data_IF_892617013289
#
_entry.id   IF_892617013289
#
_cell.length_a   1.000
_cell.length_b   1.000
_cell.length_c   1.000
_cell.angle_alpha   90.00
_cell.angle_beta   90.00
_cell.angle_gamma   90.00
#
_symmetry.space_group_name_H-M   'P 1'
#
loop_
_entity.id
_entity.type
_entity.pdbx_description
1 polymer ?
#
# COMPACT_ATOMS: atom_id res chain seq x y z
N UNK A 1 -7.84 -4.21 1.87
CA UNK A 1 -8.37 -4.39 2.99
C UNK A 1 -9.19 -5.68 2.71
N UNK A 2 -9.62 -6.38 4.11
CA UNK A 2 -10.83 -7.51 4.27
C UNK A 2 -12.36 -6.60 3.71
N UNK A 3 -13.16 -6.78 2.63
CA UNK A 3 -14.26 -6.16 2.67
C UNK A 3 -15.17 -6.88 3.72
N UNK A 4 -15.22 -6.45 4.55
CA UNK A 4 -16.29 -7.05 5.57
C UNK A 4 -17.85 -6.96 5.09
N UNK A 5 -18.75 -8.63 4.83
CA UNK A 5 -19.48 -8.85 4.29
C UNK A 5 -20.60 -7.88 4.89
N UNK A 6 -21.65 -7.81 4.46
CA UNK A 6 -23.06 -6.92 5.00
C UNK A 6 -23.68 -8.02 5.77
N UNK A 7 -24.00 -6.74 6.83
CA UNK A 7 -25.22 -7.74 7.84
C UNK A 7 -26.52 -7.68 7.38
N UNK A 8 -26.50 -8.80 7.49
CA UNK A 8 -28.07 -9.12 6.60
C UNK A 8 -29.26 -9.08 8.16
N UNK A 9 -29.00 -8.83 9.03
CA UNK A 9 -29.55 -8.06 10.06
C UNK A 9 -28.59 -8.14 11.42
N UNK A 10 -28.70 -7.11 11.78
CA UNK A 10 -27.86 -6.77 12.87
C UNK A 10 -28.37 -6.61 14.81
N UNK A 11 -29.73 -6.97 14.90
CA UNK A 11 -29.93 -7.12 16.26
C UNK A 11 -29.29 -8.12 16.98
N UNK A 12 -28.91 -7.57 17.85
CA UNK A 12 -28.55 -7.84 18.97
C UNK A 12 -29.49 -8.63 20.12
N UNK A 13 -28.72 -9.25 20.73
CA UNK A 13 -29.99 -9.98 21.82
C UNK A 13 -30.63 -9.15 22.41
N UNK A 14 -29.89 -8.01 23.48
CA UNK A 14 -30.78 -6.86 24.07
C UNK A 14 -31.67 -6.06 23.09
N UNK A 15 -31.72 -6.28 21.87
CA UNK A 15 -32.61 -5.50 21.05
C UNK A 15 -33.95 -6.46 20.56
N UNK A 16 -33.59 -7.92 20.61
CA UNK A 16 -34.36 -8.89 20.66
C UNK A 16 -35.22 -8.78 21.86
N UNK A 17 -34.45 -8.61 23.37
CA UNK A 17 -35.67 -8.53 24.14
C UNK A 17 -36.29 -7.52 24.17
N UNK A 18 -35.80 -6.52 24.12
CA UNK A 18 -36.07 -4.71 24.09
C UNK A 18 -37.62 -5.27 23.54
N UNK A 19 -37.73 -5.08 21.96
CA UNK A 19 -38.34 -5.89 21.12
C UNK A 19 -39.55 -6.21 21.07
N UNK A 20 -39.09 -7.86 22.20
CA UNK A 20 -40.07 -8.48 22.49
C UNK A 20 -40.96 -7.93 23.82
N UNK A 21 -40.66 -7.10 24.40
CA UNK A 21 -40.90 -6.77 25.87
C UNK A 21 -41.94 -5.79 25.00
N UNK A 22 -41.81 -4.89 24.12
CA UNK A 22 -42.46 -4.02 23.73
C UNK A 22 -44.03 -4.48 23.37
N UNK A 23 -44.09 -5.74 22.71
CA UNK A 23 -44.73 -6.58 22.29
C UNK A 23 -45.79 -7.29 23.30
N UNK A 24 -45.31 -7.21 24.64
CA UNK A 24 -46.59 -8.09 25.69
C UNK A 24 -48.04 -7.24 25.75
N UNK A 25 -47.65 -5.70 25.60
CA UNK A 25 -49.02 -5.38 26.02
C UNK A 25 -50.47 -5.53 24.95
N UNK A 26 -49.68 -5.52 23.80
CA UNK A 26 -50.59 -5.85 22.86
C UNK A 26 -51.09 -7.26 22.47
N UNK A 27 -50.25 -8.07 22.74
CA UNK A 27 -50.26 -9.91 22.89
C UNK A 27 -50.97 -10.87 24.32
N UNK A 28 -50.44 -10.33 25.09
CA UNK A 28 -50.72 -10.43 26.67
C UNK A 28 -50.78 -9.32 27.75
N UNK A 29 -51.89 -8.66 27.89
CA UNK A 29 -52.37 -7.28 28.31
C UNK A 29 -52.68 -7.81 29.91
N UNK A 30 -52.48 -9.36 29.91
CA UNK A 30 -52.77 -9.95 31.78
C UNK A 30 -51.30 -9.60 32.53
N UNK A 31 -50.64 -9.95 31.40
CA UNK A 31 -48.71 -10.06 31.76
C UNK A 31 -48.43 -8.40 32.15
N UNK A 32 -48.52 -8.02 33.32
CA UNK A 32 -48.24 -6.29 33.81
C UNK A 32 -47.18 -6.02 34.06
N UNK A 33 -45.86 -6.81 35.00
CA UNK A 33 -44.82 -6.26 35.20
C UNK A 33 -43.75 -8.31 34.98
N UNK A 34 -43.44 -7.80 33.98
CA UNK A 34 -42.45 -8.90 33.58
C UNK A 34 -40.83 -8.58 33.84
N UNK A 35 -40.24 -9.24 35.26
CA UNK A 35 -39.47 -8.93 35.73
C UNK A 35 -38.34 -9.86 35.41
N UNK A 36 -37.07 -9.46 35.52
CA UNK A 36 -35.89 -10.10 35.29
C UNK A 36 -35.82 -11.82 36.18
N UNK A 37 -36.04 -12.48 35.77
CA UNK A 37 -36.15 -13.71 36.74
C UNK A 37 -36.89 -14.44 36.39
N UNK A 38 -38.29 -14.01 36.12
CA UNK A 38 -39.47 -14.46 35.75
C UNK A 38 -39.34 -15.77 34.93
N UNK A 39 -40.30 -16.79 35.38
CA UNK A 39 -40.16 -17.62 34.26
C UNK A 39 -40.98 -17.39 32.65
N UNK A 40 -41.34 -16.18 32.56
CA UNK A 40 -42.30 -15.94 31.32
C UNK A 40 -41.24 -14.86 30.77
N UNK A 41 -40.37 -14.09 31.48
CA UNK A 41 -39.34 -13.31 31.09
C UNK A 41 -38.55 -13.97 30.64
N UNK A 42 -37.82 -15.35 31.23
CA UNK A 42 -37.08 -16.20 30.92
C UNK A 42 -36.69 -17.27 29.28
N UNK A 43 -38.29 -17.08 29.19
CA UNK A 43 -38.49 -17.66 28.14
C UNK A 43 -38.25 -16.62 27.19
N UNK A 44 -38.57 -15.12 27.33
CA UNK A 44 -38.42 -14.39 26.30
C UNK A 44 -36.94 -14.59 25.91
N UNK A 45 -36.18 -14.11 26.61
CA UNK A 45 -34.54 -14.30 27.01
C UNK A 45 -33.90 -15.25 26.32
N UNK A 46 -35.07 -16.13 26.42
CA UNK A 46 -34.26 -17.73 25.85
C UNK A 46 -34.30 -17.70 24.04
N UNK A 47 -35.71 -17.40 23.62
CA UNK A 47 -35.97 -17.14 22.39
C UNK A 47 -34.98 -16.24 21.92
N UNK A 48 -35.21 -14.58 22.76
CA UNK A 48 -33.77 -13.99 22.04
C UNK A 48 -32.55 -14.67 21.70
N UNK A 49 -32.19 -14.91 22.63
CA UNK A 49 -30.79 -15.93 22.68
C UNK A 49 -30.45 -16.96 21.55
N UNK A 50 -31.90 -17.57 21.59
CA UNK A 50 -31.55 -18.66 20.10
C UNK A 50 -31.57 -18.05 18.90
N UNK A 51 -32.04 -16.84 18.38
CA UNK A 51 -32.41 -15.54 18.00
C UNK A 51 -31.26 -15.33 17.09
N UNK A 52 -30.63 -14.67 18.57
CA UNK A 52 -29.27 -14.17 18.18
C UNK A 52 -28.23 -14.78 17.16
N UNK A 53 -28.03 -16.28 17.76
CA UNK A 53 -27.63 -17.39 17.35
C UNK A 53 -27.93 -17.36 16.17
N UNK A 54 -28.89 -17.66 15.68
CA UNK A 54 -29.30 -17.99 14.27
C UNK A 54 -29.31 -16.64 13.59
N UNK A 55 -28.83 -15.51 13.89
CA UNK A 55 -28.87 -14.24 13.01
C UNK A 55 -27.53 -13.98 12.38
N UNK A 56 -26.47 -14.55 13.53
CA UNK A 56 -24.94 -14.65 13.78
C UNK A 56 -25.24 -15.77 12.22
N UNK A 57 -25.25 -16.96 12.05
CA UNK A 57 -25.70 -17.85 10.99
C UNK A 57 -25.61 -17.31 9.95
N UNK A 58 -26.75 -16.80 9.80
CA UNK A 58 -27.36 -15.82 8.81
C UNK A 58 -26.42 -15.20 8.09
N UNK A 59 -25.82 -14.44 9.10
CA UNK A 59 -24.63 -12.82 8.43
C UNK A 59 -23.33 -13.90 8.14
N UNK A 60 -23.21 -14.91 8.31
CA UNK A 60 -22.00 -15.66 7.52
C UNK A 60 -22.46 -16.17 5.76
N UNK A 61 -23.74 -16.40 5.61
CA UNK A 61 -24.19 -16.88 4.29
C UNK A 61 -23.46 -16.54 3.23
N UNK A 62 -23.49 -14.68 3.20
CA UNK A 62 -23.12 -13.82 2.25
C UNK A 62 -21.30 -14.48 1.42
N UNK A 63 -20.61 -14.55 2.65
CA UNK A 63 -19.50 -15.26 2.26
C UNK A 63 -19.31 -16.23 1.75
N UNK A 64 -20.15 -17.58 2.09
CA UNK A 64 -20.25 -18.55 1.50
C UNK A 64 -21.13 -18.75 -0.05
N UNK A 65 -21.93 -17.51 -0.39
CA UNK A 65 -22.38 -17.80 -1.36
C UNK A 65 -20.92 -16.72 -2.09
N UNK A 66 -20.58 -15.87 -1.96
CA UNK A 66 -19.89 -15.20 -2.70
C UNK A 66 -18.76 -16.05 -3.31
N UNK A 67 -18.26 -17.27 -2.21
CA UNK A 67 -16.77 -18.07 -3.28
C UNK A 67 -17.48 -19.09 -3.77
N UNK A 68 -18.75 -19.42 -3.91
CA UNK A 68 -19.54 -20.52 -4.53
C UNK A 68 -19.70 -19.68 -6.00
N UNK A 69 -20.59 -18.24 -5.65
CA UNK A 69 -20.26 -17.89 -7.11
C UNK A 69 -18.90 -17.93 -7.65
N UNK A 70 -17.42 -17.06 -7.35
CA UNK A 70 -16.52 -16.87 -7.50
C UNK A 70 -15.87 -18.24 -8.11
N UNK A 71 -15.90 -19.60 -7.68
CA UNK A 71 -15.99 -20.66 -8.12
C UNK A 71 -16.82 -20.94 -9.66
N UNK A 72 -18.08 -20.58 -9.72
CA UNK A 72 -19.06 -20.94 -10.39
C UNK A 72 -18.76 -20.20 -11.69
N UNK A 73 -18.23 -18.82 -11.80
CA UNK A 73 -17.58 -18.06 -13.00
C UNK A 73 -16.42 -18.46 -12.96
N UNK A 74 -15.70 -19.36 -12.46
CA UNK A 74 -14.20 -19.97 -12.70
C UNK A 74 -13.30 -18.72 -11.89
N UNK A 75 -13.29 -18.21 -11.60
CA UNK A 75 -12.61 -17.21 -10.83
C UNK A 75 -11.63 -17.81 -9.71
N UNK A 76 -10.27 -18.42 -9.92
CA UNK A 76 -9.87 -19.35 -8.79
C UNK A 76 -8.98 -18.16 -7.61
N UNK A 77 -8.64 -18.86 -6.83
CA UNK A 77 -8.23 -18.01 -5.77
C UNK A 77 -6.76 -17.76 -6.25
N UNK A 78 -6.48 -16.17 -6.09
CA UNK A 78 -5.03 -15.92 -6.50
C UNK A 78 -4.07 -16.59 -5.72
N UNK A 79 -3.23 -17.15 -6.83
CA UNK A 79 -1.89 -17.58 -5.02
C UNK A 79 -1.29 -16.38 -5.04
N UNK A 80 -0.07 -16.82 -3.83
CA UNK A 80 1.03 -15.35 -3.25
C UNK A 80 1.86 -15.56 -4.38
N UNK A 81 2.26 -14.38 -5.21
CA UNK A 81 3.05 -14.09 -5.92
C UNK A 81 4.41 -13.72 -4.83
N UNK A 82 5.72 -13.82 -5.69
CA UNK A 82 6.30 -13.33 -5.22
C UNK A 82 6.84 -12.04 -4.84
N UNK A 83 7.45 -11.74 -4.33
CA UNK A 83 8.05 -10.39 -3.69
C UNK A 83 8.70 -9.37 -4.87
N UNK A 84 8.81 -8.71 -5.72
CA UNK A 84 9.79 -8.11 -7.02
C UNK A 84 10.25 -6.69 -6.04
N UNK A 85 11.45 -6.44 -6.22
CA UNK A 85 11.94 -5.34 -5.86
C UNK A 85 13.31 -4.60 -6.64
N UNK A 86 13.95 -3.59 -6.22
CA UNK A 86 15.12 -3.06 -7.08
C UNK A 86 16.16 -3.24 -6.00
N UNK A 87 17.22 -3.49 -6.35
CA UNK A 87 18.31 -3.02 -5.39
C UNK A 87 19.65 -1.94 -6.32
N UNK A 88 20.41 -1.68 -5.10
CA UNK A 88 21.53 -1.17 -5.73
C UNK A 88 22.48 -1.94 -5.43
N UNK A 89 23.48 -2.37 -6.25
CA UNK A 89 24.75 -2.97 -6.05
C UNK A 89 26.07 -1.72 -6.25
N UNK A 90 26.89 -1.94 -5.09
CA UNK A 90 27.94 -0.66 -4.96
C UNK A 90 29.20 -1.41 -4.84
N UNK A 91 30.60 -1.51 -5.62
CA UNK A 91 31.41 -1.83 -5.82
C UNK A 91 32.32 -1.44 -4.64
N UNK A 92 32.62 -2.77 -3.35
CA UNK A 92 33.50 -1.66 -1.85
C UNK A 92 34.55 -0.81 -2.42
N UNK A 93 35.27 -0.79 -3.54
CA UNK A 93 36.28 0.44 -3.97
C UNK A 93 35.91 0.92 -4.97
N UNK A 94 35.81 2.23 -5.08
CA UNK A 94 35.47 3.35 -5.88
C UNK A 94 36.20 3.47 -7.19
N UNK A 95 37.70 2.87 -7.15
CA UNK A 95 38.40 2.85 -8.17
C UNK A 95 38.07 1.46 -8.96
N UNK A 96 37.91 0.63 -8.72
CA UNK A 96 37.59 -1.04 -9.05
C UNK A 96 36.75 -0.61 -10.46
N UNK A 97 37.73 -0.95 -11.49
CA UNK A 97 37.14 -0.77 -12.94
C UNK A 97 37.02 -2.21 -13.45
N UNK A 98 36.69 -3.56 -12.65
CA UNK A 98 36.63 -4.90 -13.34
C UNK A 98 35.27 -4.49 -13.30
N UNK A 99 34.95 -5.67 -14.13
CA UNK A 99 33.21 -6.21 -14.24
C UNK A 99 32.55 -7.18 -13.72
N UNK A 100 31.87 -7.48 -12.74
CA UNK A 100 31.45 -8.64 -11.74
C UNK A 100 29.99 -8.87 -12.78
N UNK A 101 30.40 -10.28 -13.05
CA UNK A 101 29.13 -11.52 -13.51
C UNK A 101 28.38 -11.89 -12.06
N UNK A 102 27.12 -11.55 -12.18
CA UNK A 102 26.52 -11.89 -10.84
C UNK A 102 25.54 -13.34 -11.85
N UNK A 103 25.38 -14.72 -11.44
CA UNK A 103 24.68 -15.45 -11.92
C UNK A 103 23.34 -15.39 -11.77
N UNK A 104 22.42 -16.22 -12.19
CA UNK A 104 21.10 -16.39 -11.79
C UNK A 104 21.19 -16.80 -10.45
N UNK A 105 19.46 -16.35 -9.82
CA UNK A 105 19.45 -16.70 -8.78
C UNK A 105 20.31 -16.54 -7.32
N UNK A 106 21.32 -16.00 -7.78
CA UNK A 106 21.77 -15.14 -6.58
C UNK A 106 21.41 -14.53 -5.67
N UNK A 107 21.59 -15.10 -4.44
CA UNK A 107 20.76 -14.94 -3.10
C UNK A 107 21.61 -13.38 -2.53
N UNK A 108 20.56 -12.55 -2.24
CA UNK A 108 20.99 -11.35 -1.76
C UNK A 108 19.91 -11.47 -0.19
N UNK A 109 21.29 -11.40 0.90
CA UNK A 109 20.66 -11.92 1.99
C UNK A 109 20.12 -10.57 2.53
N UNK A 110 18.82 -10.55 3.78
CA UNK A 110 18.17 -9.69 4.11
C UNK A 110 17.13 -9.98 5.03
N UNK A 111 15.87 -9.41 5.77
CA UNK A 111 14.77 -10.20 6.37
C UNK A 111 14.58 -10.97 5.91
N UNK A 112 14.17 -11.25 4.81
CA UNK A 112 13.62 -12.11 3.55
C UNK A 112 14.99 -12.27 2.71
N UNK A 113 15.49 -13.69 2.46
CA UNK A 113 16.23 -13.89 1.32
C UNK A 113 15.85 -13.03 -0.13
N UNK A 114 16.40 -12.51 -0.82
CA UNK A 114 15.72 -12.90 -2.25
C UNK A 114 16.99 -12.94 -2.92
N UNK A 115 16.49 -13.28 -4.36
CA UNK A 115 17.24 -14.03 -5.67
C UNK A 115 17.02 -13.25 -6.74
N UNK A 116 18.35 -12.93 -7.24
CA UNK A 116 18.66 -12.38 -8.91
C UNK A 116 17.33 -13.62 -9.79
N UNK A 117 16.13 -12.83 -10.65
CA UNK A 117 15.52 -13.33 -11.70
C UNK A 117 16.68 -13.47 -12.60
N UNK A 118 17.56 -13.11 -13.11
CA UNK A 118 18.33 -13.09 -14.42
C UNK A 118 20.01 -12.77 -13.87
N UNK A 119 20.85 -12.91 -14.59
CA UNK A 119 22.32 -12.88 -14.89
C UNK A 119 22.50 -11.61 -14.91
N UNK A 120 23.37 -10.92 -14.11
CA UNK A 120 23.57 -9.75 -14.42
C UNK A 120 25.27 -9.37 -14.28
N UNK A 121 25.43 -8.23 -15.04
CA UNK A 121 26.81 -8.09 -15.64
C UNK A 121 26.53 -6.60 -14.47
N UNK A 122 27.55 -6.49 -13.81
CA UNK A 122 27.72 -5.28 -13.06
C UNK A 122 29.43 -4.18 -13.57
N UNK A 123 29.10 -3.28 -14.12
CA UNK A 123 30.01 -2.55 -14.74
C UNK A 123 30.11 -1.17 -13.87
N UNK A 124 31.49 -0.82 -13.80
CA UNK A 124 32.28 -0.05 -13.50
C UNK A 124 31.32 1.55 -13.23
N UNK A 125 29.83 1.89 -13.18
CA UNK A 125 29.07 2.71 -13.42
C UNK A 125 28.93 3.51 -12.05
N UNK A 126 28.61 4.46 -12.23
CA UNK A 126 27.56 5.48 -10.71
C UNK A 126 26.16 5.31 -11.15
N UNK A 127 25.15 4.78 -10.68
CA UNK A 127 23.77 5.00 -11.01
C UNK A 127 23.10 6.07 -9.74
N UNK A 128 22.70 7.47 -10.23
CA UNK A 128 22.12 8.18 -9.35
C UNK A 128 20.67 8.50 -9.28
N UNK A 129 19.77 7.78 -8.29
CA UNK A 129 18.04 8.37 -8.45
C UNK A 129 17.73 9.48 -8.41
N UNK A 130 16.98 9.93 -8.94
CA UNK A 130 16.55 11.61 -9.05
C UNK A 130 14.79 11.70 -8.70
N UNK A 131 14.32 12.52 -8.33
CA UNK A 131 12.45 12.42 -8.28
C UNK A 131 12.36 13.93 -8.76
N UNK A 132 11.35 14.24 -9.39
CA UNK A 132 10.37 15.84 -9.21
C UNK A 132 9.63 15.37 -8.12
N UNK A 133 10.58 15.74 -6.87
CA UNK A 133 9.43 16.03 -5.74
C UNK A 133 8.32 17.29 -5.29
N UNK A 134 7.37 16.99 -5.85
CA UNK A 134 6.34 17.52 -4.93
C UNK A 134 6.94 18.81 -3.44
N UNK A 135 6.57 20.07 -3.96
CA UNK A 135 7.14 20.78 -2.91
C UNK A 135 6.17 21.09 -1.45
N UNK A 136 6.12 20.81 -0.78
CA UNK A 136 5.29 20.98 0.59
C UNK A 136 4.29 22.40 0.36
N UNK A 137 3.71 22.45 1.67
CA UNK A 137 3.03 23.52 1.71
C UNK A 137 3.91 24.91 2.04
N UNK A 138 4.69 24.56 2.83
CA UNK A 138 5.68 25.51 3.54
C UNK A 138 6.63 26.22 2.30
N UNK A 139 7.41 25.25 1.44
CA UNK A 139 7.64 25.14 0.55
C UNK A 139 7.30 26.27 -0.29
N UNK A 140 6.14 25.94 -0.69
CA UNK A 140 5.20 26.49 -1.77
C UNK A 140 5.18 28.18 -1.52
N UNK A 141 5.09 28.27 -0.47
CA UNK A 141 4.47 29.56 0.59
C UNK A 141 6.31 30.29 0.09
N UNK A 142 7.33 29.43 0.55
CA UNK A 142 8.23 29.86 0.52
C UNK A 142 9.07 30.82 -0.83
N UNK A 143 8.55 30.01 -1.92
CA UNK A 143 9.31 29.80 -3.22
C UNK A 143 8.06 30.76 -4.10
N UNK A 144 7.34 31.21 -3.55
CA UNK A 144 5.91 31.76 -4.45
C UNK A 144 6.10 32.69 -5.07
N UNK A 145 7.35 33.65 -4.82
CA UNK A 145 7.68 34.70 -5.98
C UNK A 145 8.61 34.13 -6.78
N UNK A 146 9.45 33.19 -6.92
CA UNK A 146 10.46 32.34 -7.77
C UNK A 146 9.12 31.42 -8.16
N UNK A 147 8.00 30.80 -7.90
CA UNK A 147 7.61 30.04 -9.40
C UNK A 147 6.52 31.33 -10.14
N UNK A 148 6.09 32.16 -9.60
CA UNK A 148 5.50 33.80 -10.34
C UNK A 148 6.14 34.20 -10.81
N UNK A 149 8.10 34.41 -10.89
CA UNK A 149 9.03 34.82 -11.97
C UNK A 149 8.97 33.73 -13.05
N UNK A 150 9.07 32.09 -12.61
CA UNK A 150 9.44 31.20 -13.73
C UNK A 150 8.04 31.39 -14.67
N UNK A 151 6.38 31.28 -13.85
CA UNK A 151 6.18 31.39 -15.09
C UNK A 151 6.10 32.71 -16.11
N UNK A 152 6.33 33.83 -15.66
CA UNK A 152 6.36 34.73 -16.74
C UNK A 152 7.86 34.67 -17.56
N UNK A 153 8.62 33.80 -17.47
CA UNK A 153 9.68 33.59 -17.86
C UNK A 153 9.58 32.88 -19.50
N UNK A 154 8.75 31.66 -18.79
CA UNK A 154 8.45 31.32 -19.74
C UNK A 154 6.92 30.90 -20.02
N UNK A 155 6.58 31.96 -20.01
CA UNK A 155 5.17 32.73 -20.61
C UNK A 155 4.23 31.77 -20.65
N UNK A 156 3.75 31.16 -18.92
CA UNK A 156 3.00 30.25 -18.98
C UNK A 156 1.57 30.66 -18.61
N UNK A 157 0.53 30.71 -19.29
CA UNK A 157 -0.78 30.88 -18.89
C UNK A 157 -1.52 30.68 -17.93
N UNK A 158 -2.23 31.61 -17.71
CA UNK A 158 -3.15 31.03 -16.45
C UNK A 158 -4.14 29.50 -16.69
N UNK A 159 -4.13 29.14 -18.08
CA UNK A 159 -4.70 27.71 -18.14
C UNK A 159 -3.55 26.67 -18.56
N UNK A 160 -2.94 27.01 -18.45
CA UNK A 160 -1.54 26.43 -18.41
C UNK A 160 -0.75 26.02 -16.86
N UNK A 161 -1.65 24.79 -16.05
CA UNK A 161 -0.77 24.16 -15.04
C UNK A 161 0.10 22.99 -14.76
N UNK A 162 1.30 24.53 -14.85
CA UNK A 162 2.96 24.02 -14.41
C UNK A 162 2.90 23.88 -12.63
N UNK A 163 3.48 22.51 -12.33
CA UNK A 163 3.55 21.82 -11.02
C UNK A 163 4.98 22.72 -10.79
N UNK A 164 5.54 23.21 -9.75
CA UNK A 164 6.55 23.30 -9.46
C UNK A 164 7.08 22.15 -8.99
N UNK A 165 8.83 22.03 -8.90
CA UNK A 165 9.06 20.68 -8.18
C UNK A 165 10.90 21.15 -8.04
N UNK A 166 11.24 19.99 -6.50
CA UNK A 166 12.65 20.15 -6.68
C UNK A 166 13.15 18.36 -7.07
N UNK A 167 14.19 18.64 -7.77
CA UNK A 167 15.22 17.95 -7.83
C UNK A 167 15.69 16.97 -6.55
N UNK A 168 15.34 16.11 -6.24
CA UNK A 168 16.01 15.51 -4.70
C UNK A 168 16.43 13.98 -5.51
N UNK A 169 17.41 13.66 -4.74
CA UNK A 169 18.15 12.68 -4.88
C UNK A 169 17.52 11.45 -3.90
N UNK A 170 17.20 10.07 -4.05
CA UNK A 170 16.02 9.65 -3.18
C UNK A 170 17.10 8.34 -2.42
N UNK A 171 18.60 8.25 -2.90
CA UNK A 171 19.26 7.21 -2.03
C UNK A 171 20.45 8.80 -1.61
N UNK A 172 20.32 9.76 -0.87
CA UNK A 172 21.60 10.32 -0.19
C UNK A 172 22.28 9.48 0.28
N UNK A 173 23.72 9.02 -0.63
CA UNK A 173 24.91 8.32 0.37
C UNK A 173 24.32 6.70 0.15
N UNK A 174 23.74 6.26 -0.90
CA UNK A 174 23.57 4.93 -1.10
C UNK A 174 22.32 4.15 -0.43
N UNK A 175 22.01 4.51 0.56
CA UNK A 175 20.83 4.63 1.46
C UNK A 175 19.70 4.43 1.02
N UNK A 176 18.91 3.45 1.47
CA UNK A 176 17.61 4.20 1.06
C UNK A 176 16.38 5.11 2.46
N UNK A 177 15.47 5.86 1.91
CA UNK A 177 14.96 6.06 3.21
C UNK A 177 14.37 5.44 3.99
N UNK A 178 14.58 5.83 5.87
CA UNK A 178 14.32 4.56 6.30
C UNK A 178 12.46 4.46 6.33
N UNK A 179 11.78 5.69 6.33
CA UNK A 179 10.19 4.88 5.91
C UNK A 179 9.81 4.65 4.68
N UNK A 180 10.89 4.62 3.22
CA UNK A 180 10.54 4.24 1.95
C UNK A 180 9.75 5.22 1.57
N UNK A 181 10.11 5.45 0.17
CA UNK A 181 9.51 6.62 -0.92
C UNK A 181 8.65 6.38 -1.62
N UNK A 182 7.26 6.70 -2.25
CA UNK A 182 6.91 6.30 -3.03
C UNK A 182 6.78 7.37 -3.74
N UNK A 183 7.10 6.81 -5.05
CA UNK A 183 6.95 7.99 -6.39
C UNK A 183 5.34 8.40 -6.36
N UNK A 184 4.15 7.79 -6.69
CA UNK A 184 3.07 8.02 -7.21
C UNK A 184 2.32 9.05 -6.11
N UNK A 185 2.70 9.18 -4.84
CA UNK A 185 2.40 9.94 -3.96
C UNK A 185 3.58 11.56 -3.75
N UNK A 186 4.68 11.24 -3.94
CA UNK A 186 5.84 12.45 -3.38
C UNK A 186 6.43 12.91 -4.59
N UNK A 187 6.50 12.40 -6.13
CA UNK A 187 6.82 12.87 -6.95
C UNK A 187 5.82 13.61 -7.66
N UNK A 188 5.56 14.51 -9.13
CA UNK A 188 5.10 15.43 -9.91
C UNK A 188 4.60 14.71 -10.91
N UNK A 189 5.40 13.49 -11.33
CA UNK A 189 5.37 12.71 -12.67
C UNK A 189 5.24 10.94 -12.26
N UNK A 190 5.13 10.59 -11.06
CA UNK A 190 5.20 9.62 -10.57
C UNK A 190 6.34 8.59 -11.34
N UNK A 191 7.44 9.12 -11.78
CA UNK A 191 8.33 8.71 -12.51
C UNK A 191 9.69 8.51 -11.36
N UNK A 192 10.52 7.84 -11.76
CA UNK A 192 11.86 7.50 -11.68
C UNK A 192 12.96 8.01 -12.34
N UNK A 193 13.93 9.16 -12.05
CA UNK A 193 14.82 9.27 -13.22
C UNK A 193 15.80 8.50 -12.79
N UNK A 194 16.65 8.34 -13.63
CA UNK A 194 17.88 7.41 -13.42
C UNK A 194 19.03 7.98 -14.11
N UNK A 195 20.11 8.41 -13.64
CA UNK A 195 21.40 9.09 -13.90
C UNK A 195 22.43 7.94 -13.75
N UNK A 196 23.04 7.71 -15.08
CA UNK A 196 24.04 7.03 -15.13
C UNK A 196 25.19 7.83 -15.47
N UNK A 197 26.48 7.32 -15.01
CA UNK A 197 27.15 8.73 -14.36
C UNK A 197 28.79 7.84 -14.66
N UNK A 198 29.35 8.10 -15.35
CA UNK A 198 30.91 7.50 -15.48
C UNK A 198 31.87 7.81 -14.26
N UNK A 199 32.62 6.82 -14.23
CA UNK A 199 34.09 7.26 -13.48
C UNK A 199 34.14 8.48 -13.53
N UNK A 200 34.98 9.14 -12.34
CA UNK A 200 35.86 10.68 -12.51
C UNK A 200 36.75 10.58 -13.72
N UNK A 201 36.40 12.05 -14.55
CA UNK A 201 37.41 12.67 -15.41
C UNK A 201 39.21 11.39 -15.73
N UNK A 202 39.23 11.69 -14.39
CA UNK A 202 40.87 11.27 -14.77
C UNK A 202 40.97 9.84 -14.88
N UNK A 203 40.14 9.03 -14.48
CA UNK A 203 39.79 7.44 -14.43
C UNK A 203 39.58 7.30 -15.90
N UNK A 204 39.24 7.84 -16.71
CA UNK A 204 37.96 7.34 -18.02
C UNK A 204 38.91 6.98 -19.58
N UNK A 205 39.93 7.62 -19.16
CA UNK A 205 40.55 7.38 -20.12
C UNK A 205 41.60 6.46 -19.69
N UNK A 206 42.17 5.38 -18.76
CA UNK A 206 42.75 4.39 -18.72
C UNK A 206 41.48 3.26 -18.84
N UNK A 207 40.27 3.49 -17.96
CA UNK A 207 39.05 2.44 -18.15
C UNK A 207 38.63 2.52 -19.67
N UNK A 208 38.45 3.42 -20.58
CA UNK A 208 38.58 3.22 -22.16
C UNK A 208 39.26 2.34 -23.01
N UNK A 209 40.72 2.47 -22.77
CA UNK A 209 41.99 2.07 -23.40
C UNK A 209 42.03 -0.06 -22.62
N UNK A 210 41.49 0.15 -21.50
CA UNK A 210 41.24 -1.33 -20.35
C UNK A 210 40.35 -2.29 -21.60
N UNK A 211 39.43 -2.02 -21.71
CA UNK A 211 38.06 -2.50 -22.18
C UNK A 211 38.18 -2.58 -23.83
N UNK A 212 39.01 -1.98 -24.50
CA UNK A 212 39.25 -2.54 -26.08
C UNK A 212 40.41 -3.87 -26.32
#
# INVERSE_FOLDING_TARGET
>A
MPIRPPSLDDRSFDDLVSELLARIPAHTPEWTDPRPGDPGRTVLELFAWLTDTLLYRVNLSPEKQRLAFLQLLGIPLKPALAAQGLICLELTSPSDTKTYRLRPLARIKGPVDFETCDELTVLPLSLQVYVKQKLSVSETARYAEVGQGLSRIYNLTASQQAAPYFTAPIFSGGRPAAGGFSAASRTVDGCFWLALLASSQENQAAHNQAVR
#
